data_IF_885560145990
#
_entry.id   IF_885560145990
#
_cell.length_a   1.000
_cell.length_b   1.000
_cell.length_c   1.000
_cell.angle_alpha   90.00
_cell.angle_beta   90.00
_cell.angle_gamma   90.00
#
_symmetry.space_group_name_H-M   'P 1'
#
loop_
_entity.id
_entity.type
_entity.pdbx_description
1 polymer ?
#
# COMPACT_ATOMS: atom_id res chain seq x y z
N UNK A 1 1.68 -4.49 22.23
CA UNK A 1 0.86 -5.73 23.18
C UNK A 1 1.17 -6.31 24.07
N UNK A 2 0.87 -6.11 25.15
CA UNK A 2 1.26 -7.20 26.46
C UNK A 2 1.30 -8.84 25.44
N UNK A 3 2.59 -9.38 25.81
CA UNK A 3 2.48 -10.84 25.53
C UNK A 3 2.88 -11.33 24.61
N UNK A 4 2.79 -10.31 23.37
CA UNK A 4 3.78 -10.98 22.14
C UNK A 4 5.08 -10.37 21.95
N UNK A 5 6.48 -10.95 21.62
CA UNK A 5 7.77 -11.08 21.38
C UNK A 5 8.12 -9.68 20.87
N UNK A 6 8.77 -8.79 21.27
CA UNK A 6 9.06 -7.56 20.89
C UNK A 6 9.59 -7.60 19.31
N UNK A 7 10.59 -8.81 19.22
CA UNK A 7 10.82 -9.15 17.89
C UNK A 7 9.54 -9.23 16.63
N UNK A 8 8.57 -9.86 16.72
CA UNK A 8 7.61 -10.14 15.94
C UNK A 8 6.67 -8.92 15.63
N UNK A 9 6.74 -7.86 16.94
CA UNK A 9 5.74 -6.52 16.55
C UNK A 9 6.24 -5.54 16.28
N UNK A 10 7.91 -5.55 16.73
CA UNK A 10 8.60 -3.91 16.53
C UNK A 10 9.39 -3.62 14.94
N UNK A 11 8.78 -2.84 14.36
CA UNK A 11 9.30 -2.56 12.94
C UNK A 11 10.50 -1.84 13.14
N UNK A 12 11.95 -2.19 13.28
CA UNK A 12 12.83 -1.17 12.90
C UNK A 12 13.34 -0.79 11.20
N UNK A 13 12.87 0.79 11.06
CA UNK A 13 13.19 0.96 9.78
C UNK A 13 14.55 1.72 9.82
N UNK A 14 15.47 0.77 8.77
CA UNK A 14 16.83 1.18 8.56
C UNK A 14 16.85 2.46 7.85
N UNK A 15 18.17 3.27 8.45
CA UNK A 15 18.32 4.94 8.14
C UNK A 15 19.67 4.98 6.76
N UNK A 16 19.49 5.23 6.55
CA UNK A 16 20.74 5.97 5.27
C UNK A 16 22.06 6.10 6.49
N UNK A 17 23.24 6.01 6.60
CA UNK A 17 24.45 6.10 6.84
C UNK A 17 24.64 7.49 6.90
N UNK A 18 24.74 8.05 8.01
CA UNK A 18 24.82 9.47 7.88
C UNK A 18 23.68 10.26 7.46
N UNK A 19 22.72 9.90 7.90
CA UNK A 19 21.42 10.62 8.01
C UNK A 19 21.48 11.40 9.51
N UNK A 20 21.21 13.02 9.44
CA UNK A 20 20.68 14.05 10.48
C UNK A 20 18.91 13.99 10.81
N UNK A 21 18.94 13.89 12.00
CA UNK A 21 17.37 14.07 12.04
C UNK A 21 17.07 15.58 12.11
N UNK A 22 15.77 15.61 11.49
CA UNK A 22 15.32 17.28 11.70
C UNK A 22 14.45 17.14 11.97
N UNK A 23 14.30 18.63 13.06
CA UNK A 23 13.21 18.96 13.80
C UNK A 23 11.79 20.42 12.63
N UNK A 24 11.49 19.56 12.02
CA UNK A 24 10.42 20.72 11.46
C UNK A 24 9.16 21.43 12.28
N UNK A 25 9.69 22.42 11.67
CA UNK A 25 8.75 23.89 12.49
C UNK A 25 6.78 23.53 12.07
N UNK A 26 6.09 23.99 13.49
CA UNK A 26 4.52 23.55 13.36
C UNK A 26 3.93 24.46 12.10
N UNK A 27 3.26 23.61 11.06
CA UNK A 27 2.55 24.27 10.19
C UNK A 27 1.78 24.84 11.14
N UNK A 28 1.22 26.61 10.83
CA UNK A 28 0.00 26.93 11.07
C UNK A 28 -1.09 26.39 10.60
N UNK A 29 -2.05 26.25 11.38
CA UNK A 29 -3.57 25.66 10.90
C UNK A 29 -4.71 26.25 11.27
N UNK A 30 -5.83 26.03 10.70
CA UNK A 30 -7.20 27.00 11.25
C UNK A 30 -7.65 26.50 12.23
N UNK A 31 -8.00 26.65 13.15
CA UNK A 31 -8.95 26.33 14.30
C UNK A 31 -9.47 25.39 14.66
N UNK A 32 -10.56 25.04 13.43
CA UNK A 32 -11.73 23.70 13.49
C UNK A 32 -10.75 22.62 12.92
N UNK A 33 -9.59 22.73 12.12
CA UNK A 33 -8.68 21.58 11.87
C UNK A 33 -7.70 21.12 12.93
N UNK A 34 -7.05 22.18 13.77
CA UNK A 34 -6.72 21.86 15.52
C UNK A 34 -7.55 20.70 15.98
N UNK A 35 -8.53 21.24 16.09
CA UNK A 35 -9.58 20.87 17.05
C UNK A 35 -9.79 19.16 16.69
N UNK A 36 -10.29 18.49 15.42
CA UNK A 36 -10.07 17.61 14.78
C UNK A 36 -8.72 16.73 15.28
N UNK A 37 -7.81 17.46 14.87
CA UNK A 37 -6.76 16.64 15.38
C UNK A 37 -6.24 15.94 16.78
N UNK A 38 -6.26 17.29 17.31
CA UNK A 38 -6.71 17.21 19.09
C UNK A 38 -7.46 15.85 19.53
N UNK A 39 -8.95 15.48 19.17
CA UNK A 39 -9.71 14.63 19.45
C UNK A 39 -9.01 13.38 18.54
N UNK A 40 -8.80 13.08 17.55
CA UNK A 40 -7.87 11.81 17.55
C UNK A 40 -6.81 11.47 17.91
N UNK A 41 -6.06 12.56 17.88
CA UNK A 41 -4.46 12.09 18.93
C UNK A 41 -5.17 12.00 20.43
N UNK A 42 -6.44 12.20 20.99
CA UNK A 42 -6.17 11.86 22.39
C UNK A 42 -7.30 10.61 22.43
N UNK A 43 -7.69 10.39 21.54
CA UNK A 43 -8.13 8.84 20.96
C UNK A 43 -7.42 7.97 20.61
N UNK A 44 -6.66 8.28 19.95
CA UNK A 44 -5.47 7.12 19.85
C UNK A 44 -4.13 7.19 21.20
N UNK A 45 -3.98 8.29 22.18
CA UNK A 45 -3.44 8.30 23.37
C UNK A 45 -4.24 7.08 23.90
N UNK A 46 -5.64 7.16 24.63
CA UNK A 46 -6.46 6.42 25.04
C UNK A 46 -6.18 4.78 24.75
N UNK A 47 -5.94 4.83 23.18
CA UNK A 47 -5.73 3.32 22.42
C UNK A 47 -4.67 2.50 22.71
N UNK A 48 -3.53 3.41 23.79
CA UNK A 48 -2.28 3.13 23.61
C UNK A 48 -1.42 3.04 22.56
N UNK A 49 -1.80 3.64 21.27
CA UNK A 49 -0.97 3.75 20.31
C UNK A 49 -0.04 4.87 20.21
N UNK A 50 -0.36 5.89 21.29
CA UNK A 50 0.53 6.91 21.14
C UNK A 50 1.48 7.02 22.67
N UNK A 51 2.56 7.56 23.03
CA UNK A 51 3.23 7.52 23.94
C UNK A 51 4.03 8.85 23.81
N UNK A 52 4.37 9.33 24.55
CA UNK A 52 5.31 10.74 25.29
C UNK A 52 6.27 10.19 24.76
N UNK A 53 7.16 11.00 23.95
CA UNK A 53 8.52 10.90 23.49
C UNK A 53 9.07 12.41 24.32
N UNK A 54 10.23 11.89 24.97
CA UNK A 54 11.02 13.59 25.62
C UNK A 54 11.98 13.52 24.80
N UNK A 55 12.34 14.96 24.88
CA UNK A 55 13.40 15.37 23.99
C UNK A 55 13.71 14.96 22.49
N UNK A 56 12.95 15.23 22.11
CA UNK A 56 13.19 14.29 20.37
C UNK A 56 13.93 14.36 19.42
N UNK A 57 15.09 14.33 18.80
CA UNK A 57 15.92 15.03 17.43
C UNK A 57 15.52 15.09 16.82
N UNK A 58 14.11 14.46 16.69
CA UNK A 58 13.53 14.78 14.55
C UNK A 58 12.21 15.12 15.26
N UNK A 59 11.30 15.94 14.68
CA UNK A 59 10.15 16.30 14.45
C UNK A 59 9.40 16.57 13.53
N UNK A 60 8.01 15.72 13.15
CA UNK A 60 7.11 15.68 11.77
C UNK A 60 6.21 16.67 12.26
N UNK A 61 5.44 17.44 11.03
CA UNK A 61 4.40 17.68 10.94
C UNK A 61 3.19 17.09 11.15
N UNK A 62 1.97 17.05 11.73
CA UNK A 62 0.84 16.55 11.20
C UNK A 62 0.34 17.17 10.28
N UNK A 63 -0.47 16.40 9.01
CA UNK A 63 -0.85 16.72 8.17
C UNK A 63 -2.61 15.98 8.18
N UNK A 64 -3.41 17.01 8.24
CA UNK A 64 -4.73 15.73 7.91
C UNK A 64 -5.23 15.87 7.01
N UNK A 65 -5.65 14.83 6.75
CA UNK A 65 -6.12 14.51 5.47
C UNK A 65 -7.75 14.19 5.32
N UNK A 66 -8.44 15.12 5.09
CA UNK A 66 -10.27 14.48 4.77
C UNK A 66 -10.19 13.55 4.14
N UNK A 67 -11.52 13.07 4.88
CA UNK A 67 -11.83 11.57 3.45
C UNK A 67 -13.22 12.53 3.12
N UNK A 68 -13.63 11.84 2.30
CA UNK A 68 -15.21 11.53 1.48
C UNK A 68 -15.82 11.90 2.74
N UNK A 69 -16.00 10.96 4.03
CA UNK A 69 -16.95 11.09 4.66
C UNK A 69 -17.05 12.14 5.15
N UNK A 70 -16.19 13.61 5.74
CA UNK A 70 -15.25 14.30 6.50
C UNK A 70 -14.64 14.01 8.08
N UNK A 71 -14.59 12.39 8.07
CA UNK A 71 -13.43 12.68 8.91
C UNK A 71 -11.98 12.56 8.57
N UNK A 72 -11.13 12.90 9.73
CA UNK A 72 -9.75 12.83 9.46
C UNK A 72 -9.16 11.44 9.49
N UNK A 73 -7.91 10.96 9.08
CA UNK A 73 -7.38 10.12 9.06
C UNK A 73 -5.62 10.47 9.46
N UNK A 74 -4.83 9.92 10.73
CA UNK A 74 -3.80 9.69 11.33
C UNK A 74 -3.67 8.66 10.19
N UNK A 75 -2.46 8.28 9.70
CA UNK A 75 -2.32 6.99 8.53
C UNK A 75 -1.99 6.07 9.74
N UNK A 76 -2.72 5.01 9.91
CA UNK A 76 -2.28 3.38 10.08
C UNK A 76 -2.68 2.66 8.62
N UNK A 77 -1.66 1.80 7.99
CA UNK A 77 -1.75 1.19 7.23
C UNK A 77 -2.99 -0.20 7.23
N UNK A 78 -4.11 0.11 7.09
CA UNK A 78 -5.57 -0.74 6.85
C UNK A 78 -4.91 -1.10 5.67
N UNK A 79 -4.67 -2.26 5.15
CA UNK A 79 -3.93 -3.20 3.96
C UNK A 79 -5.48 -3.25 3.39
N UNK A 80 -5.30 -2.57 2.12
CA UNK A 80 -6.42 -2.27 1.05
C UNK A 80 -6.80 -3.90 0.35
N UNK A 81 -7.90 -4.08 1.44
CA UNK A 81 -8.88 -5.41 0.43
C UNK A 81 -9.38 -5.56 -0.78
N UNK A 82 -8.99 -6.82 -0.92
CA UNK A 82 -9.48 -6.90 -3.00
C UNK A 82 -9.89 -7.05 -3.53
N UNK A 83 -10.90 -7.78 -2.23
CA UNK A 83 -13.08 -7.63 -1.91
C UNK A 83 -13.68 -6.38 -1.92
N UNK A 84 -12.75 -5.52 -0.90
CA UNK A 84 -13.53 -3.72 -1.22
C UNK A 84 -13.80 -3.59 -2.15
N UNK A 85 -12.15 -3.37 -2.88
CA UNK A 85 -12.18 -2.86 -4.35
C UNK A 85 -13.12 -3.99 -5.76
N UNK A 86 -12.96 -5.27 -5.29
CA UNK A 86 -14.30 -5.83 -6.45
C UNK A 86 -15.39 -5.24 -6.02
N UNK A 87 -15.82 -4.96 -4.79
CA UNK A 87 -17.34 -4.47 -3.98
C UNK A 87 -17.25 -3.28 -5.04
N UNK A 88 -16.64 -2.27 -4.57
CA UNK A 88 -16.70 -0.87 -5.68
C UNK A 88 -16.84 -1.26 -7.06
N UNK A 89 -15.77 -1.94 -7.28
CA UNK A 89 -15.91 -2.12 -9.02
C UNK A 89 -16.62 -2.24 -9.94
N UNK A 90 -17.94 -3.15 -9.10
CA UNK A 90 -18.87 -3.69 -9.29
C UNK A 90 -20.06 -2.96 -9.56
N UNK A 91 -19.92 -1.63 -8.77
CA UNK A 91 -20.75 0.02 -8.62
C UNK A 91 -20.82 0.46 -9.57
N UNK A 92 -19.51 0.88 -10.18
CA UNK A 92 -19.50 1.33 -11.28
C UNK A 92 -19.98 0.62 -12.67
N UNK A 93 -20.85 2.16 -12.93
CA UNK A 93 -21.78 1.68 -14.02
C UNK A 93 -21.60 2.74 -15.15
N UNK A 94 -21.87 2.42 -16.32
CA UNK A 94 -22.74 3.63 -17.75
C UNK A 94 -20.64 4.25 -17.76
N UNK A 95 -21.59 5.85 -17.58
CA UNK A 95 -20.11 7.00 -18.03
C UNK A 95 -19.22 6.77 -17.22
N UNK A 96 -19.08 6.49 -15.84
CA UNK A 96 -18.43 6.39 -14.87
C UNK A 96 -17.18 5.32 -14.96
N UNK A 97 -17.75 3.65 -15.00
CA UNK A 97 -17.10 3.04 -15.45
C UNK A 97 -16.19 3.41 -16.96
N UNK A 98 -16.40 4.28 -17.84
CA UNK A 98 -15.85 4.12 -19.46
C UNK A 98 -15.09 5.13 -18.54
N UNK A 99 -15.19 6.72 -17.66
CA UNK A 99 -14.27 7.04 -17.55
C UNK A 99 -13.14 6.72 -16.52
N UNK A 100 -13.28 5.80 -15.87
CA UNK A 100 -12.71 5.08 -14.95
C UNK A 100 -11.63 4.31 -15.69
N UNK A 101 -12.05 3.41 -17.23
CA UNK A 101 -11.20 2.81 -17.81
C UNK A 101 -10.13 3.59 -18.66
N UNK A 102 -10.83 4.99 -19.02
CA UNK A 102 -9.88 5.83 -19.92
C UNK A 102 -8.70 6.42 -18.98
N UNK A 103 -8.74 6.21 -17.71
CA UNK A 103 -7.66 6.85 -16.69
C UNK A 103 -6.86 6.11 -16.32
N UNK A 104 -7.78 4.73 -16.30
CA UNK A 104 -7.28 3.74 -15.54
C UNK A 104 -6.65 2.51 -16.12
N UNK A 105 -7.13 2.20 -17.59
CA UNK A 105 -7.24 1.16 -17.83
C UNK A 105 -7.86 -0.26 -17.69
N UNK A 106 -7.29 -0.89 -17.73
CA UNK A 106 -8.30 -2.50 -17.43
C UNK A 106 -8.08 -2.59 -15.81
N UNK A 107 -7.71 -1.78 -15.04
CA UNK A 107 -7.49 -2.46 -13.90
C UNK A 107 -8.86 -2.57 -13.42
N UNK A 108 -10.04 -2.47 -13.59
CA UNK A 108 -11.46 -3.35 -13.28
C UNK A 108 -11.27 -5.31 -13.85
N UNK A 109 -10.52 -5.08 -14.86
CA UNK A 109 -10.66 -6.43 -15.44
C UNK A 109 -9.74 -7.42 -14.53
N UNK A 110 -8.51 -6.10 -14.26
CA UNK A 110 -7.14 -7.00 -13.23
C UNK A 110 -8.02 -7.38 -11.53
N UNK A 111 -8.60 -6.80 -11.12
CA UNK A 111 -9.23 -6.50 -9.89
C UNK A 111 -10.13 -7.66 -9.90
N UNK A 112 -11.05 -8.30 -11.07
CA UNK A 112 -11.86 -8.78 -11.14
C UNK A 112 -11.54 -9.99 -11.40
N UNK A 113 -10.13 -10.59 -11.87
CA UNK A 113 -9.50 -11.75 -11.92
C UNK A 113 -9.60 -12.67 -10.42
N UNK A 114 -10.14 -14.16 -10.95
CA UNK A 114 -9.90 -15.34 -9.72
C UNK A 114 -8.65 -15.86 -9.34
N UNK A 115 -7.43 -15.07 -8.69
CA UNK A 115 -6.72 -15.64 -8.30
C UNK A 115 -6.73 -16.49 -7.19
N UNK A 116 -5.82 -17.51 -7.16
CA UNK A 116 -5.69 -18.04 -5.80
C UNK A 116 -4.94 -17.72 -5.06
N UNK A 117 -5.46 -16.88 -3.74
CA UNK A 117 -4.73 -16.18 -3.16
C UNK A 117 -3.35 -16.54 -2.03
N UNK A 118 -3.95 -18.02 -1.59
CA UNK A 118 -2.91 -18.41 -1.29
C UNK A 118 -1.54 -18.87 -2.09
N UNK A 119 -1.74 -19.32 -3.54
CA UNK A 119 -0.73 -19.43 -4.25
C UNK A 119 0.41 -18.59 -4.46
N UNK A 120 -0.32 -17.36 -4.86
CA UNK A 120 -0.06 -16.18 -5.25
C UNK A 120 1.05 -15.13 -3.80
N UNK A 121 0.61 -15.75 -2.52
CA UNK A 121 0.94 -15.51 -1.34
C UNK A 121 2.11 -16.59 -0.83
N UNK A 122 2.37 -17.55 -1.41
CA UNK A 122 3.37 -18.24 -1.41
C UNK A 122 4.21 -17.69 -1.93
N UNK A 123 3.99 -17.64 -3.62
CA UNK A 123 4.91 -17.29 -4.76
C UNK A 123 5.88 -16.34 -4.45
N UNK A 124 5.06 -14.98 -4.11
CA UNK A 124 5.47 -13.97 -3.87
C UNK A 124 6.60 -13.51 -2.84
N UNK A 125 6.65 -14.90 -1.52
CA UNK A 125 7.64 -14.66 -0.87
C UNK A 125 8.93 -15.18 -1.49
N UNK A 126 8.61 -15.51 -2.57
CA UNK A 126 10.35 -16.49 -3.56
C UNK A 126 10.50 -14.87 -5.19
N UNK A 127 9.65 -14.44 -5.06
CA UNK A 127 10.04 -13.70 -5.90
C UNK A 127 10.94 -12.21 -5.83
N UNK A 128 11.67 -12.25 -6.92
CA UNK A 128 13.25 -11.74 -6.77
C UNK A 128 12.55 -10.22 -7.71
N UNK A 129 12.83 -9.16 -7.02
CA UNK A 129 12.38 -8.01 -8.12
C UNK A 129 13.62 -7.47 -8.68
N UNK A 130 14.70 -7.13 -8.68
CA UNK A 130 16.01 -7.31 -9.28
C UNK A 130 16.09 -8.33 -10.58
N UNK A 131 15.48 -9.77 -10.21
CA UNK A 131 15.87 -10.33 -11.75
C UNK A 131 14.43 -10.62 -12.24
N UNK A 132 13.50 -10.00 -12.09
CA UNK A 132 12.02 -10.15 -12.54
C UNK A 132 11.21 -11.81 -12.15
N UNK A 133 11.80 -12.50 -11.54
CA UNK A 133 11.71 -13.94 -11.46
C UNK A 133 11.60 -14.48 -9.80
N UNK A 134 10.82 -15.70 -9.79
CA UNK A 134 10.58 -16.52 -8.48
C UNK A 134 12.22 -17.07 -8.30
N UNK A 135 13.05 -16.81 -7.27
CA UNK A 135 13.92 -17.64 -7.03
C UNK A 135 13.56 -18.51 -6.20
N UNK A 136 14.34 -20.04 -6.21
CA UNK A 136 13.91 -20.86 -4.92
C UNK A 136 15.33 -21.75 -4.90
N UNK A 137 15.60 -21.83 -3.87
CA UNK A 137 16.54 -22.31 -3.48
C UNK A 137 17.81 -22.68 -4.53
N UNK A 138 17.39 -23.69 -5.60
CA UNK A 138 17.78 -24.58 -5.96
C UNK A 138 17.42 -23.92 -8.05
N UNK A 139 16.73 -23.46 -8.09
CA UNK A 139 16.74 -23.08 -9.47
C UNK A 139 16.28 -21.84 -9.73
N UNK A 140 15.80 -21.01 -11.10
CA UNK A 140 14.88 -19.85 -11.08
C UNK A 140 13.34 -20.31 -11.80
N UNK A 141 12.41 -19.67 -11.94
CA UNK A 141 11.37 -19.74 -12.10
C UNK A 141 10.71 -18.62 -12.68
N UNK A 142 11.48 -18.55 -14.25
CA UNK A 142 10.59 -17.25 -14.83
C UNK A 142 9.20 -18.09 -16.23
N UNK A 143 7.78 -17.26 -15.49
CA UNK A 143 7.10 -17.91 -15.96
C UNK A 143 7.09 -17.72 -17.61
N UNK A 144 6.64 -18.24 -18.58
CA UNK A 144 6.17 -17.79 -19.91
C UNK A 144 4.67 -17.22 -19.42
N UNK A 145 4.78 -16.33 -21.14
CA UNK A 145 3.23 -16.01 -20.91
C UNK A 145 1.74 -16.81 -20.74
N UNK A 146 1.99 -17.86 -21.34
CA UNK A 146 1.21 -19.39 -21.17
C UNK A 146 1.25 -19.43 -19.95
N UNK A 147 2.37 -19.78 -19.24
CA UNK A 147 2.04 -20.21 -17.73
C UNK A 147 1.44 -19.12 -16.68
N UNK A 148 1.58 -17.51 -17.43
CA UNK A 148 1.21 -16.51 -16.36
C UNK A 148 -0.29 -16.89 -16.89
N UNK A 149 -0.57 -16.79 -18.13
CA UNK A 149 -2.15 -17.24 -18.30
C UNK A 149 -2.83 -18.04 -17.66
N UNK A 150 -2.14 -19.12 -17.06
CA UNK A 150 -2.79 -20.74 -16.15
C UNK A 150 -2.65 -20.45 -15.00
N UNK A 151 -1.50 -18.96 -14.66
CA UNK A 151 -1.50 -18.74 -13.12
C UNK A 151 -2.55 -17.92 -12.54
N UNK A 152 -2.68 -16.66 -13.62
CA UNK A 152 -3.51 -15.55 -13.29
C UNK A 152 -5.09 -15.77 -13.56
N UNK A 153 -5.34 -17.04 -14.72
CA UNK A 153 -6.62 -17.26 -15.56
C UNK A 153 -6.97 -15.89 -16.11
N UNK A 154 -6.07 -14.92 -16.79
CA UNK A 154 -6.70 -14.20 -17.89
C UNK A 154 -5.87 -14.74 -19.19
N UNK A 155 -6.81 -14.82 -20.20
CA UNK A 155 -6.36 -15.29 -21.36
C UNK A 155 -5.47 -13.98 -22.10
N UNK A 156 -4.24 -14.89 -22.68
CA UNK A 156 -3.32 -14.04 -23.07
C UNK A 156 -3.73 -13.72 -24.65
N UNK A 157 -4.63 -14.06 -25.22
CA UNK A 157 -5.21 -13.62 -26.47
C UNK A 157 -5.88 -12.23 -26.74
N UNK A 158 -6.07 -11.54 -25.74
CA UNK A 158 -6.95 -10.19 -26.05
C UNK A 158 -5.96 -9.06 -25.31
N UNK A 159 -4.85 -9.18 -25.23
CA UNK A 159 -3.91 -8.12 -25.25
C UNK A 159 -2.04 -8.12 -25.10
N UNK A 160 -1.79 -7.29 -26.67
CA UNK A 160 -0.38 -7.34 -26.68
C UNK A 160 0.44 -7.26 -25.33
N UNK A 161 1.55 -7.78 -25.34
CA UNK A 161 2.30 -8.10 -24.11
C UNK A 161 2.81 -6.79 -23.63
N UNK A 162 2.40 -6.06 -22.31
CA UNK A 162 3.71 -5.12 -21.67
C UNK A 162 4.18 -5.29 -22.18
N UNK A 163 4.92 -4.53 -23.20
CA UNK A 163 6.03 -3.73 -23.30
C UNK A 163 6.11 -2.40 -22.15
N UNK A 164 7.24 -2.54 -21.21
CA UNK A 164 7.56 -1.82 -20.46
C UNK A 164 8.43 -0.75 -21.48
N UNK A 165 7.93 0.34 -21.44
CA UNK A 165 8.49 1.66 -22.64
C UNK A 165 8.71 2.51 -20.98
N UNK A 166 9.75 2.51 -20.25
CA UNK A 166 10.57 3.01 -18.91
C UNK A 166 12.32 3.13 -19.17
N UNK A 167 12.92 4.28 -18.81
CA UNK A 167 13.73 5.10 -19.15
C UNK A 167 14.59 3.93 -17.41
N UNK A 168 15.54 3.39 -17.81
CA UNK A 168 16.10 3.03 -16.41
C UNK A 168 16.79 4.27 -15.48
N UNK A 169 16.05 3.77 -14.17
CA UNK A 169 16.86 4.72 -13.36
C UNK A 169 18.81 4.35 -13.12
N UNK A 170 18.97 5.42 -13.81
CA UNK A 170 20.37 5.36 -13.82
C UNK A 170 21.12 5.39 -12.17
#
# INVERSE_FOLDING_TARGET
MPGLDRNIVEHRLPLLPGSIPVRQQLRRMKSDMALKINEEVEKQWEAGFLAVSNYPQWVANIVPVPKKDGKLRPLPTGTPNIQSLRCWGGQLKGQWQRAFERKYENLLGLVSVEVQPTAFSTLSQYYDPPLRCFTFRDFQLAPTLEEYERLIRIPYDKSPPYLFVGHYPS
#
